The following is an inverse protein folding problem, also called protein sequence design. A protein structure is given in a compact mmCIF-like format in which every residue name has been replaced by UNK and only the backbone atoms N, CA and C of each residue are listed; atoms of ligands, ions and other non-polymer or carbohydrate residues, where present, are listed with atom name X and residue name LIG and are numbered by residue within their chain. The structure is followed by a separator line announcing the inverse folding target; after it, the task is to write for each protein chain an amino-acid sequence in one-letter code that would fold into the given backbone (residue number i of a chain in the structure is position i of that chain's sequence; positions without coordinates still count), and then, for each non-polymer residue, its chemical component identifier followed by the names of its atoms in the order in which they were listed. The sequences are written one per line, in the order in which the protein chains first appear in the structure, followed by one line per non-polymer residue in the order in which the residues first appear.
data_IF_055118487612
#
_entry.id   IF_055118487612
#
_cell.length_a   1.000
_cell.length_b   1.000
_cell.length_c   1.000
_cell.angle_alpha   90.00
_cell.angle_beta   90.00
_cell.angle_gamma   90.00
#
_symmetry.space_group_name_H-M   'P 1'
#
loop_
_entity.id
_entity.type
_entity.pdbx_description
1 polymer ?
#
# COMPACT_ATOMS: atom_id res chain seq x y z
N UNK A 1 43.16 -0.21 -5.64
CA UNK A 1 42.57 -1.46 -6.16
C UNK A 1 41.14 -0.92 -6.57
N UNK A 2 40.42 -0.40 -5.27
CA UNK A 2 38.94 -0.26 -5.81
C UNK A 2 38.26 0.87 -6.63
N UNK A 3 39.16 1.73 -7.43
CA UNK A 3 39.22 2.00 -8.78
C UNK A 3 38.88 1.23 -10.02
N UNK A 4 39.55 0.26 -9.68
CA UNK A 4 39.63 -0.81 -10.93
C UNK A 4 39.00 -2.08 -10.80
N UNK A 5 38.30 -2.22 -10.05
CA UNK A 5 36.49 -2.96 -10.08
C UNK A 5 35.84 -2.13 -10.47
N UNK A 6 35.49 -0.90 -9.90
CA UNK A 6 34.54 0.11 -10.25
C UNK A 6 34.51 0.14 -11.56
N UNK A 7 36.02 0.34 -12.41
CA UNK A 7 35.53 0.25 -13.66
C UNK A 7 35.43 -0.67 -14.93
N UNK A 8 35.20 -1.89 -14.15
CA UNK A 8 35.53 -3.25 -14.60
C UNK A 8 33.68 -4.28 -14.12
N UNK A 9 32.89 -3.32 -13.72
CA UNK A 9 31.58 -4.01 -13.13
C UNK A 9 30.90 -3.59 -14.17
N UNK A 10 29.88 -4.54 -14.52
CA UNK A 10 28.34 -4.12 -14.96
C UNK A 10 27.81 -3.25 -14.14
N UNK A 11 27.00 -1.97 -15.03
CA UNK A 11 26.19 -0.83 -14.22
C UNK A 11 24.86 -1.74 -13.21
N UNK A 12 24.76 -2.99 -13.72
CA UNK A 12 23.56 -3.85 -12.97
C UNK A 12 24.53 -4.34 -11.60
N UNK A 13 25.78 -4.92 -12.16
CA UNK A 13 26.44 -4.84 -10.49
C UNK A 13 26.56 -4.05 -9.54
N UNK A 14 26.82 -2.50 -10.67
CA UNK A 14 27.04 -1.55 -9.42
C UNK A 14 25.99 -0.95 -8.70
N UNK A 15 24.85 -1.63 -9.71
CA UNK A 15 23.12 -0.80 -9.29
C UNK A 15 23.24 -1.77 -7.43
N UNK A 16 23.11 -3.14 -8.18
CA UNK A 16 23.23 -4.21 -6.96
C UNK A 16 23.94 -3.95 -6.03
N UNK A 17 25.35 -3.58 -6.01
CA UNK A 17 25.95 -3.49 -4.64
C UNK A 17 25.45 -2.02 -3.89
N UNK A 18 25.36 -0.75 -4.78
CA UNK A 18 24.59 0.32 -4.15
C UNK A 18 23.24 0.37 -3.19
N UNK A 19 22.05 -0.62 -4.05
CA UNK A 19 21.17 -1.18 -3.93
C UNK A 19 21.35 -1.97 -2.45
N UNK A 20 22.13 -2.72 -1.56
CA UNK A 20 22.42 -3.55 -0.79
C UNK A 20 23.24 -2.69 0.45
N UNK A 21 24.15 -1.69 -0.23
CA UNK A 21 24.41 -0.26 0.85
C UNK A 21 23.27 0.37 1.41
N UNK A 22 22.80 0.72 0.60
CA UNK A 22 21.63 1.73 0.88
C UNK A 22 20.33 1.10 1.88
N UNK A 23 20.42 -0.22 1.11
CA UNK A 23 19.08 -1.05 2.22
C UNK A 23 19.72 -1.21 3.48
N UNK A 24 20.99 -1.24 3.75
CA UNK A 24 21.84 -1.47 4.87
C UNK A 24 21.78 -0.28 5.84
N UNK A 25 21.95 0.84 5.49
CA UNK A 25 21.80 1.97 6.25
C UNK A 25 20.21 1.86 6.06
N UNK A 26 19.11 1.65 5.53
CA UNK A 26 17.90 2.42 5.75
C UNK A 26 17.71 0.55 6.90
N UNK A 27 17.87 -0.84 7.15
CA UNK A 27 17.83 -1.39 8.30
C UNK A 27 18.18 -1.29 9.32
N UNK A 28 19.00 -0.49 9.60
CA UNK A 28 19.31 0.13 11.06
C UNK A 28 17.79 1.61 11.26
N UNK A 29 17.22 2.26 10.07
CA UNK A 29 16.44 3.07 10.58
C UNK A 29 15.01 2.24 10.95
N UNK A 30 14.42 1.34 9.86
CA UNK A 30 13.67 0.27 9.92
C UNK A 30 13.17 -0.43 10.96
N UNK A 31 14.15 -0.46 11.85
CA UNK A 31 13.95 -1.07 13.53
C UNK A 31 12.81 -0.10 14.12
N UNK A 32 13.19 1.59 13.58
CA UNK A 32 12.52 2.52 14.47
C UNK A 32 11.21 2.78 14.07
N UNK A 33 11.05 2.57 12.39
CA UNK A 33 10.01 3.16 11.93
C UNK A 33 8.64 1.88 11.90
N UNK A 34 8.99 0.38 12.04
CA UNK A 34 8.36 -0.53 12.52
C UNK A 34 7.47 0.02 13.71
N UNK A 35 8.08 0.37 14.62
CA UNK A 35 7.35 0.43 16.15
C UNK A 35 6.52 2.11 15.83
N UNK A 36 6.49 2.81 15.10
CA UNK A 36 5.71 3.73 15.02
C UNK A 36 4.13 3.22 14.91
N UNK A 37 3.00 4.15 15.40
CA UNK A 37 1.63 4.23 14.97
C UNK A 37 1.68 4.10 13.67
N UNK A 38 0.73 3.60 13.07
CA UNK A 38 0.24 3.92 11.44
C UNK A 38 0.30 5.54 11.34
N UNK A 39 -0.47 6.73 12.14
CA UNK A 39 -0.94 7.38 11.80
C UNK A 39 0.64 8.62 11.99
N UNK A 40 1.95 8.17 12.25
CA UNK A 40 2.84 8.78 12.51
C UNK A 40 3.68 8.58 10.91
N UNK A 41 3.42 7.47 10.33
CA UNK A 41 4.40 7.25 9.03
C UNK A 41 3.29 7.07 8.16
N UNK A 42 1.93 7.25 8.10
CA UNK A 42 1.05 7.06 6.88
C UNK A 42 0.34 8.93 6.76
N UNK A 43 0.34 9.03 5.84
CA UNK A 43 -0.67 10.31 5.46
C UNK A 43 -2.12 9.78 5.18
N UNK A 44 -2.70 10.46 5.84
CA UNK A 44 -4.45 10.66 6.13
C UNK A 44 -5.03 11.63 5.20
N UNK A 45 -4.44 12.51 3.94
CA UNK A 45 -4.88 13.93 3.68
C UNK A 45 -4.63 13.48 1.96
N UNK A 46 -3.91 13.11 1.39
CA UNK A 46 -3.94 12.33 0.13
C UNK A 46 -4.67 11.13 -0.54
N UNK A 47 -4.63 11.42 -1.64
CA UNK A 47 -5.25 10.20 -2.21
C UNK A 47 -3.81 9.09 -2.60
N UNK A 48 -4.78 7.91 -2.70
CA UNK A 48 -3.23 7.11 -2.70
C UNK A 48 -3.60 6.16 -4.28
N UNK A 49 -4.87 5.99 -4.81
CA UNK A 49 -5.50 5.45 -5.71
C UNK A 49 -5.75 6.24 -7.25
N UNK A 50 -4.74 6.56 -8.05
CA UNK A 50 -4.30 7.27 -9.18
C UNK A 50 -5.39 6.28 -10.63
N UNK A 51 -6.66 6.57 -10.65
CA UNK A 51 -6.99 6.34 -11.98
C UNK A 51 -6.38 6.39 -13.29
N UNK A 52 -7.29 5.67 -14.16
CA UNK A 52 -6.45 5.14 -15.48
C UNK A 52 -6.60 6.44 -16.52
N UNK A 53 -6.06 6.62 -17.71
CA UNK A 53 -6.08 7.41 -18.30
C UNK A 53 -7.78 7.25 -19.27
N UNK A 54 -7.97 6.15 -19.24
CA UNK A 54 -9.31 5.69 -20.05
C UNK A 54 -10.69 6.59 -19.01
N UNK A 55 -10.16 7.49 -17.51
CA UNK A 55 -11.10 7.61 -17.08
C UNK A 55 -12.13 6.72 -15.90
N UNK A 56 -11.04 5.41 -15.83
CA UNK A 56 -11.72 4.30 -14.84
C UNK A 56 -11.01 3.97 -13.27
N UNK A 57 -11.44 3.20 -12.64
CA UNK A 57 -10.31 2.97 -11.55
C UNK A 57 -10.25 1.15 -11.25
N UNK A 58 -10.94 1.08 -11.87
CA UNK A 58 -11.24 -0.39 -12.04
C UNK A 58 -11.53 -1.41 -10.57
N UNK A 59 -12.39 -1.14 -9.78
CA UNK A 59 -12.82 -0.92 -8.71
C UNK A 59 -13.01 -2.74 -8.74
N UNK A 60 -13.68 -3.42 -9.48
CA UNK A 60 -13.85 -4.93 -9.67
C UNK A 60 -12.85 -5.55 -10.29
N UNK A 61 -11.36 -4.98 -10.83
CA UNK A 61 -10.57 -5.78 -11.74
C UNK A 61 -9.29 -6.08 -10.16
N UNK A 62 -8.47 -7.18 -9.84
CA UNK A 62 -7.63 -7.68 -9.30
C UNK A 62 -6.80 -6.39 -9.41
N UNK A 63 -5.80 -5.93 -8.20
CA UNK A 63 -4.81 -5.22 -7.64
C UNK A 63 -3.54 -6.59 -8.10
N UNK A 64 -2.85 -5.21 -8.84
CA UNK A 64 -1.71 -6.04 -8.85
C UNK A 64 -0.75 -5.77 -8.04
N UNK A 65 1.01 -6.54 -7.96
CA UNK A 65 2.00 -6.34 -6.77
C UNK A 65 2.71 -5.10 -7.13
N UNK A 66 2.67 -4.37 -8.41
CA UNK A 66 3.05 -2.85 -8.63
C UNK A 66 1.93 -2.17 -8.01
N UNK A 67 0.81 -2.26 -8.35
CA UNK A 67 0.05 -1.26 -8.04
C UNK A 67 -0.35 -1.54 -6.27
N UNK A 68 0.29 -2.21 -5.62
CA UNK A 68 -0.39 -2.58 -4.41
C UNK A 68 0.84 -1.65 -3.64
N UNK A 69 2.41 -2.04 -4.19
CA UNK A 69 3.68 -1.30 -3.91
C UNK A 69 3.47 0.14 -3.89
N UNK A 70 3.38 0.55 -5.07
CA UNK A 70 3.09 2.34 -5.84
C UNK A 70 1.59 2.42 -4.41
N UNK A 71 0.69 2.02 -4.28
CA UNK A 71 -0.54 2.56 -3.21
C UNK A 71 0.36 3.01 -1.55
N UNK A 72 1.02 1.92 -1.18
CA UNK A 72 1.81 1.74 -0.03
C UNK A 72 2.89 2.76 0.08
N UNK A 73 3.07 3.22 -1.17
CA UNK A 73 4.46 4.04 -1.03
C UNK A 73 3.74 5.62 -1.02
N UNK A 74 2.99 5.88 -1.68
CA UNK A 74 2.13 7.02 -1.85
C UNK A 74 1.12 6.97 -0.35
N UNK A 75 0.77 6.40 0.51
CA UNK A 75 0.58 6.34 1.91
C UNK A 75 1.45 6.85 2.51
N UNK A 76 3.18 6.86 2.62
CA UNK A 76 3.91 6.82 3.51
C UNK A 76 3.38 8.36 3.41
N UNK A 77 4.05 9.23 4.35
CA UNK A 77 4.29 10.40 4.58
C UNK A 77 5.59 11.01 4.07
N UNK A 78 5.62 12.37 3.22
CA UNK A 78 6.41 13.05 2.77
C UNK A 78 7.80 12.54 3.10
N UNK A 79 8.43 12.57 4.88
CA UNK A 79 9.49 12.83 4.98
C UNK A 79 10.09 11.62 5.24
N UNK A 80 8.65 10.42 5.62
CA UNK A 80 9.27 8.94 5.53
C UNK A 80 9.89 8.56 4.26
N UNK A 81 8.47 8.86 3.05
CA UNK A 81 8.67 8.59 2.19
C UNK A 81 10.11 9.20 1.51
N UNK A 82 10.55 10.48 1.56
CA UNK A 82 11.40 11.39 0.56
C UNK A 82 13.00 10.72 1.47
N UNK A 83 12.73 10.90 3.07
CA UNK A 83 13.98 10.44 3.58
C UNK A 83 14.44 8.36 3.16
N UNK A 84 13.66 8.00 2.59
CA UNK A 84 13.55 6.71 2.48
C UNK A 84 13.52 6.22 0.73
N UNK A 85 14.18 7.44 0.07
CA UNK A 85 13.75 6.55 -1.46
C UNK A 85 15.00 5.59 -1.85
N UNK A 86 14.67 4.56 -2.57
CA UNK A 86 15.46 3.65 -3.49
C UNK A 86 14.84 3.89 -5.13
N UNK A 87 16.38 4.23 -5.73
CA UNK A 87 15.73 3.94 -7.23
C UNK A 87 16.68 2.89 -7.94
N UNK A 88 16.73 1.80 -7.25
CA UNK A 88 17.62 0.48 -7.79
C UNK A 88 16.74 -0.49 -6.98
N UNK A 89 17.30 -1.66 -7.48
CA UNK A 89 16.92 -2.88 -6.81
C UNK A 89 17.63 -4.10 -7.44
N UNK A 90 17.31 -6.02 -6.83
CA UNK A 90 18.13 -6.24 -7.57
C UNK A 90 16.97 -7.38 -8.45
N UNK A 91 15.19 -7.15 -8.64
CA UNK A 91 14.62 -7.45 -9.31
C UNK A 91 14.85 -7.25 -10.97
N UNK A 92 15.44 -8.79 -11.56
CA UNK A 92 15.79 -8.67 -13.21
C UNK A 92 14.36 -8.10 -14.11
N UNK A 93 12.78 -8.02 -13.33
CA UNK A 93 11.99 -8.02 -14.07
C UNK A 93 11.43 -6.50 -13.65
N UNK A 94 12.17 -5.43 -12.79
CA UNK A 94 11.83 -4.09 -12.90
C UNK A 94 13.13 -3.01 -13.11
N UNK A 95 13.61 -3.09 -13.90
CA UNK A 95 14.96 -2.24 -14.26
C UNK A 95 14.97 -1.03 -13.85
N UNK A 96 15.90 -0.41 -13.93
CA UNK A 96 15.78 1.28 -13.00
C UNK A 96 14.74 2.20 -13.82
N UNK A 97 14.49 2.03 -15.07
CA UNK A 97 13.78 2.64 -16.32
C UNK A 97 12.23 1.95 -16.19
N UNK A 98 12.04 1.36 -14.66
CA UNK A 98 10.84 0.90 -14.83
C UNK A 98 9.71 2.13 -14.26
N UNK A 99 8.11 2.03 -15.00
CA UNK A 99 7.74 3.13 -14.28
C UNK A 99 7.41 3.31 -12.42
N UNK A 100 7.30 2.45 -11.71
CA UNK A 100 7.09 2.21 -10.15
C UNK A 100 8.82 2.05 -9.60
N UNK A 101 9.73 1.76 -10.33
CA UNK A 101 11.49 1.29 -9.94
C UNK A 101 11.35 1.79 -8.30
N UNK A 102 10.72 3.32 -8.40
CA UNK A 102 11.29 3.67 -6.96
C UNK A 102 10.21 3.44 -6.36
N UNK A 103 8.99 3.24 -6.33
CA UNK A 103 8.07 2.57 -5.46
C UNK A 103 8.76 1.33 -5.05
N UNK A 104 8.54 0.18 -5.78
CA UNK A 104 9.13 -1.14 -5.83
C UNK A 104 9.97 -1.20 -4.75
N UNK A 105 11.66 -0.54 -5.53
CA UNK A 105 12.76 -0.14 -4.30
C UNK A 105 12.68 0.12 -3.22
N UNK A 106 11.80 1.36 -2.91
CA UNK A 106 11.93 1.82 -1.93
C UNK A 106 10.92 0.98 -0.87
N UNK A 107 9.89 -0.09 -1.11
CA UNK A 107 9.17 -0.72 -0.70
C UNK A 107 9.64 -2.13 0.31
N UNK A 108 10.84 -2.10 -1.15
CA UNK A 108 11.52 -3.73 -0.91
C UNK A 108 12.64 -3.21 -0.17
N UNK A 109 13.23 -1.88 0.15
CA UNK A 109 13.85 -1.90 1.12
C UNK A 109 13.52 -1.49 2.51
N UNK A 110 12.24 -0.80 2.85
CA UNK A 110 11.74 -0.54 4.10
C UNK A 110 10.94 -2.30 4.76
N UNK A 111 11.03 -3.29 3.51
CA UNK A 111 10.49 -4.67 4.02
C UNK A 111 9.31 -4.81 3.62
N UNK A 112 8.63 -4.00 3.61
CA UNK A 112 6.89 -3.64 3.04
C UNK A 112 6.39 -4.57 1.96
N UNK A 113 7.04 -4.45 1.31
CA UNK A 113 6.80 -5.58 -0.28
C UNK A 113 7.89 -6.26 -0.17
N UNK A 114 7.59 -7.68 -0.61
CA UNK A 114 8.94 -8.61 -0.93
C UNK A 114 9.02 -9.49 -2.40
N UNK A 115 9.26 -9.51 -3.13
CA UNK A 115 9.80 -10.23 -4.24
C UNK A 115 9.83 -11.39 -4.21
N UNK A 116 9.21 -12.05 -5.37
CA UNK A 116 8.63 -13.97 -5.21
C UNK A 116 10.31 -14.82 -4.95
N UNK A 117 11.02 -13.97 -5.00
CA UNK A 117 12.46 -13.85 -4.77
C UNK A 117 13.59 -12.88 -4.84
N UNK A 118 14.80 -13.13 -5.08
CA UNK A 118 15.62 -12.30 -4.49
C UNK A 118 15.97 -11.41 -5.87
N UNK A 119 15.25 -11.73 -6.75
CA UNK A 119 15.37 -10.90 -8.49
C UNK A 119 14.44 -11.29 -9.34
N UNK A 120 12.99 -11.62 -8.87
CA UNK A 120 11.85 -11.48 -9.40
C UNK A 120 10.79 -10.81 -8.16
N UNK A 121 10.57 -9.92 -8.68
CA UNK A 121 9.05 -8.92 -8.66
C UNK A 121 7.85 -9.54 -9.15
N UNK A 122 7.70 -10.00 -10.44
CA UNK A 122 6.41 -10.11 -11.45
C UNK A 122 5.21 -8.78 -10.79
N UNK A 123 5.41 -7.62 -11.39
CA UNK A 123 4.66 -6.96 -10.98
C UNK A 123 3.40 -6.95 -11.21
N UNK A 124 3.47 -7.48 -12.52
CA UNK A 124 1.47 -7.36 -13.29
C UNK A 124 0.52 -8.58 -12.20
N UNK A 125 1.72 -9.49 -11.89
CA UNK A 125 0.32 -10.52 -11.22
C UNK A 125 -0.41 -10.00 -10.04
N UNK A 126 -1.30 -10.67 -9.95
CA UNK A 126 -2.43 -10.08 -9.01
C UNK A 126 -1.81 -10.32 -7.67
N UNK A 127 -2.85 -10.20 -6.11
CA UNK A 127 -2.33 -10.99 -4.82
C UNK A 127 -3.14 -11.02 -4.51
N UNK A 128 -2.98 -11.69 -3.44
CA UNK A 128 -3.80 -12.80 -2.30
C UNK A 128 -4.71 -11.75 -1.48
N UNK A 129 -5.19 -11.87 -0.63
CA UNK A 129 -6.11 -11.38 0.50
C UNK A 129 -5.23 -11.58 1.52
N UNK A 130 -4.49 -13.08 1.61
CA UNK A 130 -3.81 -13.32 2.78
C UNK A 130 -2.32 -12.19 2.30
N UNK A 131 -1.62 -12.30 1.33
CA UNK A 131 -0.68 -11.40 1.02
C UNK A 131 -0.63 -9.75 1.36
N UNK A 132 -2.04 -9.09 0.63
CA UNK A 132 -1.98 -7.74 1.49
C UNK A 132 -2.38 -7.82 3.12
N UNK A 133 -3.07 -8.86 3.65
CA UNK A 133 -2.97 -8.83 5.15
C UNK A 133 -1.82 -8.80 5.40
N UNK A 134 -1.11 -9.53 5.49
CA UNK A 134 0.36 -9.39 5.80
C UNK A 134 1.23 -8.08 5.48
N UNK A 135 0.67 -7.60 4.39
CA UNK A 135 1.30 -6.20 4.10
C UNK A 135 0.91 -5.25 5.14
N UNK A 136 -0.95 -4.94 5.39
CA UNK A 136 -1.65 -4.30 6.24
C UNK A 136 -0.43 -4.64 7.84
N UNK A 137 -0.34 -5.52 8.30
CA UNK A 137 0.06 -6.09 9.49
C UNK A 137 1.27 -5.69 9.40
N UNK A 138 2.44 -5.26 8.81
CA UNK A 138 3.78 -4.64 9.16
C UNK A 138 3.41 -3.69 9.05
N UNK A 139 2.76 -2.51 9.37
CA UNK A 139 1.96 -1.28 9.90
C UNK A 139 1.46 -1.29 11.45
N UNK A 140 1.11 -2.30 12.19
CA UNK A 140 0.98 -2.89 13.12
C UNK A 140 2.03 -2.67 14.15
N UNK A 141 1.74 -2.23 15.30
CA UNK A 141 2.68 -1.72 16.56
C UNK A 141 2.91 -2.70 17.11
N UNK A 142 2.19 -3.53 17.11
CA UNK A 142 1.83 -4.56 18.20
C UNK A 142 1.19 -4.16 19.47
N UNK A 143 0.31 -2.91 19.62
CA UNK A 143 0.00 -2.32 20.93
C UNK A 143 -1.48 -2.90 20.56
N UNK A 144 -2.28 -2.82 22.26
CA UNK A 144 -3.66 -3.39 22.29
C UNK A 144 -4.24 -4.10 21.05
N UNK A 145 -5.70 -4.45 21.07
CA UNK A 145 -6.51 -5.29 19.77
C UNK A 145 -6.46 -6.23 20.25
N UNK A 146 -8.15 -6.61 19.92
CA UNK A 146 -8.63 -8.09 20.04
C UNK A 146 -7.65 -9.51 19.32
N UNK A 147 -8.18 -10.33 18.69
CA UNK A 147 -7.79 -11.23 17.70
C UNK A 147 -9.03 -12.17 17.33
N UNK A 148 -9.43 -11.55 15.77
CA UNK A 148 -10.61 -12.26 15.48
C UNK A 148 -10.30 -13.39 14.42
N UNK A 149 -10.62 -14.77 14.50
CA UNK A 149 -10.52 -15.70 13.80
C UNK A 149 -11.48 -16.14 12.77
N UNK A 150 -11.00 -16.97 11.46
CA UNK A 150 -11.83 -17.26 10.44
C UNK A 150 -12.09 -18.66 10.45
N UNK A 151 -12.82 -19.36 9.79
CA UNK A 151 -12.70 -20.63 9.99
C UNK A 151 -11.88 -21.91 8.23
N UNK A 152 -11.41 -20.84 7.48
CA UNK A 152 -10.77 -21.12 6.89
C UNK A 152 -8.81 -20.27 6.74
N UNK A 153 -8.64 -20.32 8.08
CA UNK A 153 -6.95 -19.83 8.13
C UNK A 153 -6.25 -20.77 8.76
N UNK A 154 -6.74 -21.83 9.60
CA UNK A 154 -6.04 -22.60 10.43
C UNK A 154 -5.03 -23.46 9.43
N UNK A 155 -3.78 -23.48 10.34
CA UNK A 155 -2.44 -23.74 9.14
C UNK A 155 -2.31 -23.22 8.45
N UNK A 156 -2.53 -21.62 8.00
CA UNK A 156 -2.06 -21.03 6.56
C UNK A 156 -1.00 -20.29 7.24
N UNK A 157 -0.19 -19.50 6.22
CA UNK A 157 1.39 -19.37 6.55
C UNK A 157 0.89 -17.33 6.99
N UNK A 158 -0.69 -16.85 7.12
CA UNK A 158 -0.75 -15.87 6.88
C UNK A 158 -1.98 -15.99 8.22
N UNK A 159 -1.83 -16.73 8.96
CA UNK A 159 -2.57 -16.88 10.09
C UNK A 159 -2.49 -15.75 11.13
N UNK A 160 -1.70 -15.52 11.56
CA UNK A 160 -1.02 -14.70 12.51
C UNK A 160 -1.63 -13.42 12.37
N UNK A 161 -0.72 -12.72 11.08
CA UNK A 161 -1.31 -11.90 10.21
C UNK A 161 -2.69 -11.53 10.26
N UNK A 162 -3.43 -12.68 9.68
CA UNK A 162 -4.78 -12.32 9.45
C UNK A 162 -5.64 -11.70 10.65
N UNK A 163 -4.98 -12.99 11.87
CA UNK A 163 -6.30 -12.77 13.05
C UNK A 163 -5.74 -11.21 13.36
N UNK A 164 -4.19 -10.96 13.55
CA UNK A 164 -3.74 -9.58 14.42
C UNK A 164 -4.72 -8.77 13.85
N UNK A 165 -4.43 -8.55 12.07
CA UNK A 165 -5.22 -7.12 11.48
C UNK A 165 -6.63 -6.99 10.85
N UNK A 166 -7.57 -8.64 11.75
CA UNK A 166 -8.97 -8.59 12.00
C UNK A 166 -9.30 -8.20 13.51
N UNK A 167 -8.30 -8.59 14.04
CA UNK A 167 -8.62 -7.99 15.73
C UNK A 167 -8.46 -6.14 15.69
N UNK A 168 -7.59 -5.74 14.77
CA UNK A 168 -7.75 -4.36 14.83
C UNK A 168 -8.78 -3.47 13.98
N UNK A 169 -9.78 -4.39 13.38
CA UNK A 169 -10.41 -4.19 12.36
C UNK A 169 -10.29 -3.36 10.92
N UNK A 170 -8.95 -3.62 10.49
CA UNK A 170 -8.49 -3.29 9.31
C UNK A 170 -9.29 -4.05 8.17
N UNK A 171 -9.34 -5.44 8.78
CA UNK A 171 -9.86 -6.12 7.88
C UNK A 171 -10.89 -6.88 8.07
N UNK A 172 -11.90 -7.20 7.28
CA UNK A 172 -13.12 -8.25 7.67
C UNK A 172 -13.17 -9.30 6.86
N UNK A 173 -13.89 -10.93 7.15
CA UNK A 173 -14.15 -11.27 6.64
C UNK A 173 -15.26 -11.56 5.83
N UNK A 174 -15.88 -12.66 5.22
CA UNK A 174 -16.69 -12.88 4.58
C UNK A 174 -18.38 -13.39 5.32
N UNK A 175 -19.41 -13.24 5.26
CA UNK A 175 -20.76 -13.07 6.34
C UNK A 175 -20.54 -14.92 6.40
N UNK A 176 -20.29 -15.90 6.14
CA UNK A 176 -20.00 -17.00 6.00
C UNK A 176 -18.62 -17.46 7.02
N UNK A 177 -17.80 -16.52 7.54
CA UNK A 177 -17.12 -16.78 8.56
C UNK A 177 -15.35 -17.02 7.74
N UNK A 178 -15.69 -17.06 6.54
CA UNK A 178 -14.16 -17.21 5.84
C UNK A 178 -13.38 -15.86 5.68
N UNK A 179 -12.50 -16.18 5.84
CA UNK A 179 -11.32 -15.18 5.15
C UNK A 179 -10.94 -14.99 3.11
N UNK A 180 -11.00 -16.29 2.95
CA UNK A 180 -10.45 -16.80 1.88
C UNK A 180 -9.05 -16.21 1.42
N UNK A 181 -8.27 -16.89 2.62
CA UNK A 181 -6.97 -16.34 2.54
C UNK A 181 -5.93 -16.06 0.86
N UNK A 182 -6.26 -17.02 0.25
CA UNK A 182 -5.68 -17.85 -1.15
C UNK A 182 -6.26 -16.70 -2.48
N UNK A 183 -7.54 -16.67 -2.54
CA UNK A 183 -8.25 -15.36 -3.29
C UNK A 183 -7.76 -14.50 -3.59
N UNK A 184 -7.42 -13.87 -5.00
CA UNK A 184 -6.83 -12.45 -5.29
C UNK A 184 -8.18 -11.56 -5.19
N UNK A 185 -7.30 -10.20 -4.55
CA UNK A 185 -8.17 -9.34 -3.74
C UNK A 185 -8.55 -8.44 -4.86
N UNK A 186 -9.59 -7.90 -5.04
CA UNK A 186 -10.09 -6.84 -6.03
C UNK A 186 -9.70 -5.51 -5.67
N UNK A 187 -9.12 -4.68 -6.67
CA UNK A 187 -9.29 -3.56 -6.11
C UNK A 187 -9.60 -2.08 -4.64
N UNK A 188 -11.12 -3.13 -5.00
CA UNK A 188 -12.64 -2.19 -4.39
C UNK A 188 -11.73 -2.59 -2.79
N UNK A 189 -12.02 -4.03 -2.53
CA UNK A 189 -11.49 -4.63 -1.24
C UNK A 189 -10.40 -4.29 -0.95
N UNK A 190 -8.72 -3.86 -1.19
CA UNK A 190 -7.87 -3.29 -1.11
C UNK A 190 -8.09 -2.06 -0.67
N UNK A 191 -8.58 -1.10 -1.38
CA UNK A 191 -8.74 0.24 -0.64
C UNK A 191 -10.09 -0.11 0.12
N UNK A 192 -11.04 -0.57 0.42
CA UNK A 192 -11.64 -0.53 1.54
C UNK A 192 -10.94 -1.06 3.18
N UNK A 193 -9.59 -2.03 2.90
CA UNK A 193 -8.88 -2.15 3.69
C UNK A 193 -8.05 -1.29 4.26
N UNK A 194 -7.17 -0.37 3.68
CA UNK A 194 -6.30 0.32 3.58
C UNK A 194 -7.09 1.70 4.30
N UNK A 195 -8.94 2.27 3.39
CA UNK A 195 -9.23 3.30 4.35
C UNK A 195 -9.25 2.50 5.99
N UNK A 196 -9.38 1.08 6.44
CA UNK A 196 -9.67 1.18 7.72
C UNK A 196 -8.39 1.54 8.44
N UNK A 197 -7.19 1.24 7.97
CA UNK A 197 -5.87 0.67 8.43
C UNK A 197 -5.50 2.42 8.70
N UNK A 198 -6.09 3.37 7.60
CA UNK A 198 -5.88 4.91 8.30
C UNK A 198 -7.13 5.70 8.48
N UNK A 199 -7.74 4.65 9.45
CA UNK A 199 -9.13 5.14 10.25
C UNK A 199 -10.18 6.32 9.27
N UNK A 200 -9.78 6.11 8.02
CA UNK A 200 -10.67 7.18 6.99
C UNK A 200 -11.96 6.34 6.22
N UNK A 201 -12.86 6.49 6.83
CA UNK A 201 -14.55 6.03 6.28
C UNK A 201 -15.53 6.65 6.38
N UNK A 202 -15.65 7.72 5.22
CA UNK A 202 -17.22 8.09 5.01
C UNK A 202 -17.95 7.00 5.03
N UNK A 203 -19.39 6.87 6.16
CA UNK A 203 -20.39 6.21 5.82
C UNK A 203 -21.46 6.50 5.12
N UNK A 204 -21.53 7.71 4.73
CA UNK A 204 -22.80 8.06 3.48
C UNK A 204 -22.15 9.08 2.45
N UNK A 205 -22.76 9.21 1.67
CA UNK A 205 -22.25 10.57 0.49
C UNK A 205 -22.27 11.51 0.66
N UNK A 206 -23.23 12.10 1.85
CA UNK A 206 -23.27 13.47 2.47
C UNK A 206 -22.06 13.32 3.65
N UNK A 207 -21.26 12.21 3.53
CA UNK A 207 -19.75 12.83 4.17
C UNK A 207 -18.56 13.47 3.34
N UNK A 208 -18.90 13.29 1.96
CA UNK A 208 -18.02 13.12 0.89
C UNK A 208 -18.66 15.32 0.78
N UNK A 209 -17.54 15.81 0.29
CA UNK A 209 -17.74 17.19 -0.68
C UNK A 209 -17.78 17.53 -2.01
N UNK A 210 -18.56 17.85 -2.51
CA UNK A 210 -18.63 17.89 -4.10
C UNK A 210 -17.19 18.52 -4.65
N UNK A 211 -17.21 18.47 -6.05
CA UNK A 211 -15.91 17.85 -6.56
C UNK A 211 -14.59 17.24 -6.31
N UNK A 212 -15.35 15.91 -6.02
CA UNK A 212 -14.95 14.56 -6.35
C UNK A 212 -14.46 14.27 -7.71
N UNK A 213 -14.05 13.52 -7.76
CA UNK A 213 -13.62 13.01 -9.02
C UNK A 213 -14.73 11.91 -9.20
N UNK A 214 -15.31 11.79 -10.68
CA UNK A 214 -15.89 11.07 -11.28
C UNK A 214 -15.49 10.14 -12.22
N UNK A 215 -16.00 8.93 -11.70
CA UNK A 215 -14.88 7.66 -12.33
C UNK A 215 -16.48 6.85 -13.22
N UNK A 216 -15.86 6.45 -14.37
CA UNK A 216 -17.18 6.26 -14.97
C UNK A 216 -17.30 4.76 -14.56
N UNK A 217 -16.94 3.87 -14.22
CA UNK A 217 -16.94 2.61 -13.28
C UNK A 217 -17.62 3.02 -12.00
N UNK A 218 -17.44 3.75 -11.40
CA UNK A 218 -17.97 4.07 -10.11
C UNK A 218 -19.18 4.99 -9.47
N UNK A 219 -20.11 4.54 -9.25
CA UNK A 219 -21.83 5.24 -9.39
C UNK A 219 -21.88 5.39 -8.14
N UNK A 220 -22.68 6.53 -7.96
CA UNK A 220 -23.57 6.30 -6.47
C UNK A 220 -24.35 5.21 -6.12
N UNK A 221 -24.13 4.41 -4.96
CA UNK A 221 -24.98 3.04 -4.87
C UNK A 221 -24.52 1.81 -4.97
N UNK A 222 -23.19 1.40 -5.61
CA UNK A 222 -22.08 0.93 -5.66
C UNK A 222 -21.61 0.64 -4.18
N UNK A 223 -21.30 -0.85 -3.52
CA UNK A 223 -21.20 -0.88 -2.19
C UNK A 223 -20.14 -0.30 -2.27
N UNK A 224 -18.74 -0.43 -2.78
CA UNK A 224 -17.44 0.20 -3.16
C UNK A 224 -17.00 2.19 -3.12
N UNK A 225 -18.08 2.44 -3.42
CA UNK A 225 -18.42 4.00 -3.75
C UNK A 225 -18.05 5.01 -3.19
N UNK A 226 -17.59 4.99 -2.02
CA UNK A 226 -17.29 6.24 -0.85
C UNK A 226 -16.07 5.16 -0.96
N UNK A 227 -15.70 3.90 -0.59
CA UNK A 227 -14.21 3.51 -0.67
C UNK A 227 -13.26 4.26 -1.63
N UNK A 228 -13.72 3.97 -2.70
CA UNK A 228 -13.40 4.74 -4.25
C UNK A 228 -13.06 5.98 -3.78
N UNK A 229 -14.04 7.10 -3.45
CA UNK A 229 -13.79 8.31 -3.57
C UNK A 229 -13.05 8.69 -2.22
N UNK A 230 -13.03 7.92 -1.08
CA UNK A 230 -11.91 8.21 -0.16
C UNK A 230 -10.48 7.96 -0.69
N UNK A 231 -10.04 6.47 -1.78
CA UNK A 231 -8.86 6.08 -1.95
C UNK A 231 -8.77 7.60 -2.77
N UNK A 232 -9.08 8.32 -3.36
CA UNK A 232 -9.24 9.17 -4.96
C UNK A 232 -8.83 10.31 -4.97
N UNK A 233 -9.43 11.06 -3.62
CA UNK A 233 -9.33 12.64 -3.67
C UNK A 233 -8.43 12.66 -2.57
N UNK A 234 -7.66 13.70 -2.41
CA UNK A 234 -7.15 14.64 -1.53
C UNK A 234 -7.82 15.40 -1.21
N UNK A 235 -8.18 15.27 0.43
CA UNK A 235 -8.76 16.21 1.35
C UNK A 235 -8.55 15.95 2.72
N UNK A 236 -9.31 17.01 3.44
CA UNK A 236 -9.10 17.48 5.14
C UNK A 236 -10.30 16.40 4.89
N UNK A 237 -10.54 15.96 6.68
CA UNK A 237 -11.71 15.82 7.24
C UNK A 237 -11.97 15.95 8.73
N UNK A 238 -12.81 15.45 9.92
CA UNK A 238 -12.58 15.75 11.08
C UNK A 238 -13.92 14.32 11.50
N UNK A 239 -13.22 13.34 12.42
CA UNK A 239 -13.89 12.06 12.77
C UNK A 239 -15.66 12.39 13.33
N UNK A 240 -16.09 11.69 13.44
CA UNK A 240 -17.89 11.93 13.87
C UNK A 240 -17.79 10.25 14.82
N UNK A 241 -18.91 9.96 15.16
CA UNK A 241 -18.88 9.08 16.03
C UNK A 241 -18.54 7.48 14.87
N UNK A 242 -17.98 6.43 16.34
CA UNK A 242 -17.24 5.94 16.01
C UNK A 242 -16.08 5.80 14.71
N UNK A 243 -15.72 4.86 13.93
CA UNK A 243 -14.12 4.94 13.28
C UNK A 243 -14.50 5.91 11.90
N UNK A 244 -15.66 6.60 11.53
CA UNK A 244 -15.87 7.25 10.63
C UNK A 244 -15.52 8.60 10.12
N UNK A 245 -15.55 9.50 9.39
CA UNK A 245 -15.35 10.95 9.25
C UNK A 245 -16.34 11.63 7.86
N UNK A 246 -16.18 13.03 8.65
CA UNK A 246 -16.85 13.97 6.97
C UNK A 246 -15.57 15.08 6.73
N UNK A 247 -15.56 15.07 5.78
CA UNK A 247 -14.66 16.08 4.46
C UNK A 247 -15.15 17.39 5.13
N UNK A 248 -14.11 17.84 5.03
CA UNK A 248 -14.09 19.53 5.75
C UNK A 248 -13.46 20.50 4.50
N UNK A 249 -12.54 19.74 3.83
CA UNK A 249 -11.90 20.29 2.62
C UNK A 249 -11.63 19.43 1.76
N UNK A 250 -11.21 19.81 0.63
CA UNK A 250 -10.38 19.47 -0.64
C UNK A 250 -9.16 20.21 -0.86
N UNK A 251 -8.37 19.17 -0.40
CA UNK A 251 -6.88 19.44 -0.91
C UNK A 251 -6.22 19.32 -2.26
N UNK A 252 -5.43 19.58 -2.52
CA UNK A 252 -4.16 19.64 -3.79
C UNK A 252 -3.80 18.19 -4.10
N UNK A 253 -4.51 17.71 -5.01
CA UNK A 253 -3.73 16.36 -5.42
C UNK A 253 -2.00 16.47 -5.84
N UNK A 254 -1.17 15.36 -5.67
CA UNK A 254 -0.15 15.11 -5.43
C UNK A 254 0.68 14.49 -6.51
N UNK A 255 0.98 15.26 -7.32
CA UNK A 255 2.23 14.99 -8.48
C UNK A 255 3.02 13.35 -8.26
N UNK A 256 2.43 12.53 -8.78
CA UNK A 256 2.92 11.87 -7.99
C UNK A 256 3.93 10.97 -9.39
N UNK A 257 3.69 11.71 -10.62
CA UNK A 257 4.58 11.32 -11.85
C UNK A 257 6.04 11.88 -11.65
N UNK A 258 6.45 12.63 -10.27
CA UNK A 258 7.59 13.00 -9.86
C UNK A 258 8.40 11.63 -9.44
N UNK A 259 7.98 10.72 -9.17
CA UNK A 259 8.53 9.19 -8.68
C UNK A 259 8.41 8.23 -9.52
N UNK A 260 8.09 8.49 -10.97
CA UNK A 260 8.00 7.68 -11.71
C UNK A 260 9.05 7.92 -12.94
N UNK A 261 9.60 7.21 -13.46
CA UNK A 261 10.72 7.04 -14.15
C UNK A 261 10.73 6.26 -15.62
#
# INVERSE_FOLDING_TARGET
SILKEVFAMSVTDYNARLYEKMKAEQDKYRGWLLHQEPSEILNHTYEYIVGHNDGNVYPNGLISRVETATVFFRLLKDEVRDGNLLTSNTYSDVPDDYWANTAISTMTGLGIVQGHSGTTFDPAAPITRAQFAAICARFDTGAGGSTQTFSDISGHWAEEYIRRVAGLGWIKGFEDGTFRPDTYITRAQAMTMINRVLNRIPEEPDDLLPGTTVWADCNPGDWFYLAVQEAANSHAFQHKAGNYETWTGMNKKTDWTRYEH
#
